data_IF_148145009163
#
_entry.id   IF_148145009163
#
_cell.length_a   1.000
_cell.length_b   1.000
_cell.length_c   1.000
_cell.angle_alpha   90.00
_cell.angle_beta   90.00
_cell.angle_gamma   90.00
#
_symmetry.space_group_name_H-M   'P 1'
#
loop_
_entity.id
_entity.type
_entity.pdbx_description
1 polymer ?
#
# COMPACT_ATOMS: atom_id res chain seq x y z
N UNK A 1 -2.70 8.41 -7.52
CA UNK A 1 -2.38 7.14 -6.51
C UNK A 1 -2.87 7.24 -5.38
N UNK A 2 -2.48 8.60 -4.55
CA UNK A 2 -3.43 9.01 -3.13
C UNK A 2 -5.38 9.05 -3.25
N UNK A 3 -5.30 9.85 -4.11
CA UNK A 3 -7.22 9.58 -4.47
C UNK A 3 -7.74 9.17 -5.07
N UNK A 4 -7.13 7.56 -5.14
CA UNK A 4 -7.73 6.13 -5.60
C UNK A 4 -7.61 5.68 -4.14
N UNK A 5 -7.15 5.67 -3.57
CA UNK A 5 -7.39 5.26 -2.29
C UNK A 5 -8.28 6.15 -1.27
N UNK A 6 -8.33 7.41 -1.68
CA UNK A 6 -9.17 7.97 -0.14
C UNK A 6 -10.60 7.54 0.19
N UNK A 7 -11.25 7.23 -1.29
CA UNK A 7 -12.33 6.79 -1.19
C UNK A 7 -12.91 5.76 0.21
N UNK A 8 -11.85 4.67 0.06
CA UNK A 8 -12.33 4.15 1.12
C UNK A 8 -12.32 4.62 2.53
N UNK A 9 -13.10 4.08 3.19
CA UNK A 9 -13.12 3.65 4.77
C UNK A 9 -12.01 3.79 5.23
N UNK A 10 -11.11 4.56 6.46
CA UNK A 10 -10.34 4.23 6.84
C UNK A 10 -8.86 4.20 6.42
N UNK A 11 -8.82 4.94 5.68
CA UNK A 11 -7.90 5.28 4.71
C UNK A 11 -7.07 6.29 5.67
N UNK A 12 -5.68 5.99 6.01
CA UNK A 12 -4.77 6.92 6.49
C UNK A 12 -3.80 7.52 6.26
N UNK A 13 -2.57 6.51 5.38
CA UNK A 13 -1.36 7.27 4.86
C UNK A 13 -1.25 6.40 3.69
N UNK A 14 -0.66 7.11 2.51
CA UNK A 14 -0.02 6.55 1.42
C UNK A 14 1.68 7.08 1.34
N UNK A 15 2.43 6.11 1.17
CA UNK A 15 3.86 6.21 1.07
C UNK A 15 4.09 5.45 -0.02
N UNK A 16 4.55 6.06 -1.59
CA UNK A 16 5.02 6.11 -2.80
C UNK A 16 6.75 5.77 -2.81
N UNK A 17 7.59 4.71 -2.57
CA UNK A 17 8.05 4.34 -2.83
C UNK A 17 9.10 4.04 -4.33
N UNK A 18 10.34 4.94 -4.51
CA UNK A 18 10.73 4.73 -6.37
C UNK A 18 11.57 4.05 -5.84
N UNK A 19 11.60 2.81 -6.62
CA UNK A 19 12.79 1.75 -6.75
C UNK A 19 13.07 2.02 -7.89
N UNK A 20 14.74 2.70 -7.68
CA UNK A 20 15.73 2.92 -8.71
C UNK A 20 15.95 1.38 -9.42
N UNK A 21 16.08 1.39 -10.84
CA UNK A 21 17.08 0.19 -11.13
C UNK A 21 18.56 -0.04 -10.34
N UNK A 22 18.63 -1.05 -9.89
CA UNK A 22 19.77 -0.94 -8.63
C UNK A 22 20.77 -2.15 -9.61
N UNK A 23 20.50 -2.77 -10.95
CA UNK A 23 21.12 -3.53 -11.37
C UNK A 23 20.64 -3.04 -13.11
N UNK A 24 21.84 -3.76 -14.03
CA UNK A 24 21.75 -3.67 -15.34
C UNK A 24 20.40 -4.83 -15.89
N UNK A 25 19.12 -4.50 -16.08
CA UNK A 25 18.29 -5.38 -16.23
C UNK A 25 16.86 -4.99 -15.52
N UNK A 26 17.09 -4.38 -14.40
CA UNK A 26 16.10 -4.39 -13.30
C UNK A 26 15.45 -3.18 -13.73
N UNK A 27 13.85 -2.95 -13.51
CA UNK A 27 13.05 -1.93 -14.27
C UNK A 27 12.93 -1.08 -13.20
N UNK A 28 12.66 0.59 -13.19
CA UNK A 28 11.78 1.22 -12.33
C UNK A 28 10.88 0.25 -11.59
N UNK A 29 10.78 0.31 -10.66
CA UNK A 29 9.56 0.03 -10.44
C UNK A 29 8.93 1.01 -9.17
N UNK A 30 7.69 1.67 -9.09
CA UNK A 30 6.92 2.00 -8.43
C UNK A 30 6.19 1.57 -7.02
N UNK A 31 6.55 1.35 -6.19
CA UNK A 31 5.61 0.44 -4.94
C UNK A 31 4.83 2.13 -4.23
N UNK A 32 3.45 1.71 -4.11
CA UNK A 32 2.77 1.88 -2.73
C UNK A 32 2.28 1.19 -1.66
N UNK A 33 2.81 1.66 -0.38
CA UNK A 33 1.72 1.35 0.69
C UNK A 33 1.66 2.12 1.61
N UNK A 34 -0.10 1.27 1.26
CA UNK A 34 -1.08 1.98 1.64
C UNK A 34 -1.33 1.56 3.44
N UNK A 35 -1.76 2.58 4.47
CA UNK A 35 -1.79 2.30 5.52
C UNK A 35 -3.83 2.46 5.83
N UNK A 36 -4.45 1.78 6.55
CA UNK A 36 -5.76 1.38 7.05
C UNK A 36 -5.74 1.96 8.28
N UNK A 37 -6.96 2.03 8.79
CA UNK A 37 -7.60 1.91 10.26
C UNK A 37 -7.31 0.28 11.01
N UNK A 38 -7.88 -0.34 9.77
CA UNK A 38 -7.87 -1.97 10.45
C UNK A 38 -7.91 -3.00 8.98
N UNK A 39 -7.62 -3.87 9.49
CA UNK A 39 -7.95 -5.29 8.23
C UNK A 39 -8.75 -5.10 7.62
N UNK A 40 -9.93 -5.02 7.96
CA UNK A 40 -11.07 -5.17 6.78
C UNK A 40 -11.39 -3.98 6.27
N UNK A 41 -11.32 -3.01 6.22
CA UNK A 41 -10.91 -1.91 5.58
C UNK A 41 -10.41 -1.75 4.56
N UNK A 42 -8.75 -2.87 4.60
CA UNK A 42 -7.47 -2.39 3.86
C UNK A 42 -7.96 -3.70 2.61
N UNK A 43 -8.76 -4.99 3.22
CA UNK A 43 -9.34 -5.66 2.30
C UNK A 43 -10.01 -5.17 1.25
N UNK A 44 -11.32 -4.61 1.48
CA UNK A 44 -12.32 -3.75 0.85
C UNK A 44 -11.73 -3.23 -0.09
N UNK A 45 -10.43 -2.43 0.12
CA UNK A 45 -9.76 -1.35 -0.73
C UNK A 45 -9.32 -2.05 -1.55
N UNK A 46 -8.12 -3.29 -1.11
CA UNK A 46 -8.05 -4.45 -2.03
C UNK A 46 -8.72 -5.11 -3.14
N UNK A 47 -9.99 -5.82 -2.89
CA UNK A 47 -10.85 -6.28 -3.92
C UNK A 47 -11.26 -5.56 -4.25
N UNK A 48 -11.43 -4.15 -4.17
CA UNK A 48 -12.32 -2.98 -5.03
C UNK A 48 -11.26 -2.76 -6.37
N UNK A 49 -10.13 -2.69 -5.87
CA UNK A 49 -8.80 -2.25 -6.93
C UNK A 49 -8.08 -3.09 -7.20
N UNK A 50 -7.84 -4.35 -7.01
CA UNK A 50 -7.18 -5.68 -7.25
C UNK A 50 -7.18 -5.60 -9.14
N UNK A 51 -6.33 -5.73 -9.54
CA UNK A 51 -6.57 -5.87 -11.35
C UNK A 51 -6.88 -3.94 -12.02
N UNK A 52 -7.13 -2.89 -11.33
CA UNK A 52 -7.30 -2.09 -12.05
C UNK A 52 -6.44 -1.74 -13.01
N UNK A 53 -6.78 -0.98 -14.27
CA UNK A 53 -6.65 -0.55 -15.03
C UNK A 53 -6.05 0.85 -15.27
N UNK A 54 -4.30 1.34 -15.49
CA UNK A 54 -4.73 2.94 -15.70
C UNK A 54 -4.76 3.46 -16.99
N UNK A 55 -5.13 2.52 -17.88
CA UNK A 55 -5.26 3.00 -19.03
C UNK A 55 -5.89 2.10 -19.95
N UNK A 56 -7.33 2.13 -19.76
CA UNK A 56 -8.01 1.15 -20.52
C UNK A 56 -7.86 1.24 -22.07
N UNK A 57 -7.25 2.39 -22.71
CA UNK A 57 -6.91 2.05 -24.01
C UNK A 57 -5.92 1.64 -24.44
N UNK A 58 -4.94 1.04 -23.66
CA UNK A 58 -4.26 -0.37 -23.90
C UNK A 58 -3.97 -1.63 -23.12
N UNK A 59 -4.46 -2.76 -24.56
CA UNK A 59 -4.65 -4.21 -23.88
C UNK A 59 -3.50 -4.75 -22.56
N UNK A 60 -2.28 -4.11 -22.93
CA UNK A 60 -1.27 -4.76 -22.25
C UNK A 60 -0.63 -3.66 -21.19
N UNK A 61 -1.69 -2.71 -20.70
CA UNK A 61 -1.43 -2.18 -19.62
C UNK A 61 -1.17 -2.55 -18.40
N UNK A 62 -0.09 -2.06 -17.68
CA UNK A 62 -0.12 -2.63 -16.31
C UNK A 62 -1.02 -2.69 -15.97
N UNK A 63 -1.49 -3.66 -15.16
CA UNK A 63 -2.83 -3.55 -13.69
C UNK A 63 -2.48 -3.14 -12.76
N UNK A 64 -2.80 -2.54 -11.85
CA UNK A 64 -2.48 -2.82 -10.01
C UNK A 64 -2.58 -4.35 -9.59
N UNK A 65 -1.84 -4.20 -8.85
CA UNK A 65 -1.20 -5.77 -8.19
C UNK A 65 -1.53 -5.36 -6.60
N UNK A 66 -1.89 -5.39 -5.45
CA UNK A 66 -2.43 -4.99 -4.07
C UNK A 66 -2.39 -6.40 -3.46
N UNK A 67 -1.09 -6.02 -2.20
CA UNK A 67 -1.01 -7.23 -1.32
C UNK A 67 -1.05 -7.01 -0.17
N UNK A 68 -1.11 -7.46 0.92
CA UNK A 68 -1.03 -7.11 2.41
C UNK A 68 0.82 -7.30 2.32
N UNK A 69 1.19 -5.88 2.81
CA UNK A 69 2.40 -5.99 3.29
C UNK A 69 3.16 -6.79 4.39
N UNK A 70 3.87 -7.53 4.11
CA UNK A 70 4.40 -8.78 4.66
C UNK A 70 5.75 -8.40 5.34
N UNK A 71 6.02 -7.71 6.79
CA UNK A 71 7.42 -7.04 6.99
C UNK A 71 7.76 -8.07 7.79
N UNK A 72 8.91 -8.88 7.59
CA UNK A 72 9.79 -9.61 7.99
C UNK A 72 10.37 -9.44 9.24
N UNK A 73 9.68 -8.03 9.97
CA UNK A 73 10.09 -7.64 11.03
C UNK A 73 8.73 -7.14 11.66
N UNK A 74 8.63 -7.80 13.12
CA UNK A 74 7.42 -7.16 13.70
C UNK A 74 7.87 -5.73 14.10
N UNK A 75 6.64 -4.77 13.49
CA UNK A 75 6.70 -3.46 14.15
C UNK A 75 6.13 -2.93 15.65
N UNK A 76 7.34 -2.82 16.05
CA UNK A 76 6.95 -2.54 17.21
C UNK A 76 5.80 -2.10 17.77
N UNK A 77 4.75 -2.93 18.33
CA UNK A 77 3.54 -2.22 18.17
C UNK A 77 3.25 -0.71 19.03
N UNK A 78 2.67 0.15 18.48
CA UNK A 78 2.74 1.65 19.06
C UNK A 78 2.20 2.13 19.95
N UNK A 79 1.72 1.02 21.25
CA UNK A 79 1.07 0.97 22.33
C UNK A 79 1.76 0.48 23.19
N UNK A 80 2.87 1.06 24.32
CA UNK A 80 3.04 0.71 25.39
C UNK A 80 3.11 2.42 26.38
N UNK A 81 2.54 3.24 25.82
CA UNK A 81 2.08 4.24 26.66
C UNK A 81 1.58 3.41 28.00
N UNK A 82 2.57 3.20 29.01
CA UNK A 82 2.38 3.03 30.18
C UNK A 82 2.94 4.10 31.02
N UNK A 83 1.64 4.69 31.72
CA UNK A 83 2.12 6.17 32.18
C UNK A 83 3.09 5.82 33.54
N UNK A 84 3.80 5.96 33.74
CA UNK A 84 5.27 5.98 35.09
C UNK A 84 4.38 6.28 35.99
N UNK A 85 2.94 6.18 36.61
CA UNK A 85 3.10 6.71 37.98
C UNK A 85 4.15 5.98 38.87
N UNK A 86 4.85 7.00 40.06
CA UNK A 86 5.50 7.12 41.08
C UNK A 86 6.46 8.05 41.31
#
# INVERSE_FOLDING_TARGET
MKDLFRPFIGFREIKVVHKGSRRSGDKAMVLCFVEFVDEKCALTAMEALQGYKFDNKKPDSPVLRIQFAHFPFSLPSYHDEKPIRR
#
